data_IF_342351517539
#
_entry.id   IF_342351517539
#
_cell.length_a   1.000
_cell.length_b   1.000
_cell.length_c   1.000
_cell.angle_alpha   90.00
_cell.angle_beta   90.00
_cell.angle_gamma   90.00
#
_symmetry.space_group_name_H-M   'P 1'
#
loop_
_entity.id
_entity.type
_entity.pdbx_description
1 polymer ?
#
# COMPACT_ATOMS: atom_id res chain seq x y z
N UNK A 1 -3.39 -6.09 -3.07
CA UNK A 1 -2.82 -5.53 -2.63
C UNK A 1 -3.25 -5.32 -1.01
N UNK A 2 -4.47 -5.38 -0.67
CA UNK A 2 -5.17 -5.52 0.38
C UNK A 2 -4.93 -6.42 1.17
N UNK A 3 -4.58 -7.56 1.29
CA UNK A 3 -4.27 -8.88 1.95
C UNK A 3 -3.23 -9.05 3.21
N UNK A 4 -1.81 -8.34 2.03
CA UNK A 4 -0.55 -8.41 3.28
C UNK A 4 -0.76 -6.97 4.05
N UNK A 5 -1.87 -5.97 4.23
CA UNK A 5 -1.77 -4.78 5.08
C UNK A 5 -3.06 -5.01 5.71
N UNK A 6 -3.80 -5.90 5.47
CA UNK A 6 -4.64 -6.61 6.45
C UNK A 6 -4.92 -7.00 8.01
N UNK A 7 -3.43 -7.50 7.86
CA UNK A 7 -2.49 -7.72 9.16
C UNK A 7 -2.18 -6.56 9.76
N UNK A 8 -1.53 -5.46 9.25
CA UNK A 8 -1.03 -4.50 9.98
C UNK A 8 -2.30 -3.54 10.20
N UNK A 9 -3.17 -3.06 9.26
CA UNK A 9 -4.71 -2.48 9.94
C UNK A 9 -5.42 -3.35 10.77
N UNK A 10 -5.36 -4.69 11.21
CA UNK A 10 -6.03 -5.35 12.54
C UNK A 10 -5.48 -5.16 13.84
N UNK A 11 -4.18 -5.02 13.47
CA UNK A 11 -2.97 -5.15 14.46
C UNK A 11 -2.72 -3.55 15.07
N UNK A 12 -3.37 -2.35 14.46
CA UNK A 12 -3.31 -1.34 14.23
C UNK A 12 -4.64 -0.51 15.59
N UNK A 13 -5.71 -1.52 15.17
CA UNK A 13 -6.86 -1.79 15.59
C UNK A 13 -7.20 -2.24 16.41
N UNK A 14 -6.54 -3.21 16.53
CA UNK A 14 -6.65 -3.85 18.42
C UNK A 14 -5.75 -3.30 19.40
N UNK A 15 -4.74 -2.41 18.98
CA UNK A 15 -4.12 -1.37 19.90
C UNK A 15 -3.66 -0.27 19.43
N UNK A 16 -5.04 0.23 19.19
CA UNK A 16 -5.56 1.40 18.98
C UNK A 16 -5.02 2.59 19.63
N UNK A 17 -5.01 2.42 21.13
CA UNK A 17 -4.20 3.63 21.82
C UNK A 17 -2.82 3.67 21.68
N UNK A 18 -2.14 2.75 20.83
CA UNK A 18 -0.89 3.20 20.64
C UNK A 18 0.01 3.92 19.21
N UNK A 19 -1.59 4.04 18.74
CA UNK A 19 -1.39 4.95 17.45
C UNK A 19 -1.94 6.22 17.50
N UNK A 20 -1.75 7.45 16.40
CA UNK A 20 -2.00 8.18 16.22
C UNK A 20 -3.58 7.47 15.09
N UNK A 21 -3.64 8.56 14.15
CA UNK A 21 -4.88 8.34 12.97
C UNK A 21 -4.02 8.02 12.21
N UNK A 22 -4.76 7.61 11.19
CA UNK A 22 -4.65 6.10 10.45
C UNK A 22 -5.84 6.11 9.25
N UNK A 23 -5.05 6.61 8.14
CA UNK A 23 -5.92 6.99 7.00
C UNK A 23 -5.21 5.68 5.71
N UNK A 24 -6.56 5.34 5.47
CA UNK A 24 -6.30 3.99 4.51
C UNK A 24 -6.82 4.21 3.36
N UNK A 25 -6.20 4.34 2.36
CA UNK A 25 -6.58 4.28 0.28
C UNK A 25 -6.38 3.26 -0.16
N UNK A 26 -7.54 2.57 -0.27
CA UNK A 26 -7.94 1.51 -0.74
C UNK A 26 -8.51 1.82 -2.52
N UNK A 27 -8.04 1.04 -3.62
CA UNK A 27 -8.19 1.32 -4.73
C UNK A 27 -8.34 -0.24 -5.26
N UNK A 28 -9.43 -0.10 -6.06
CA UNK A 28 -9.55 -1.72 -7.23
C UNK A 28 -9.85 -0.97 -8.55
N UNK A 29 -10.24 -2.14 -9.55
CA UNK A 29 -10.76 -2.04 -11.09
C UNK A 29 -12.33 -1.57 -10.93
N UNK A 30 -12.88 -2.56 -10.16
CA UNK A 30 -14.65 -1.99 -9.92
C UNK A 30 -15.20 -1.93 -8.32
N UNK A 31 -16.13 -2.16 -8.27
CA UNK A 31 -16.68 -1.98 -6.68
C UNK A 31 -16.72 -3.47 -6.31
N UNK A 32 -16.50 -4.04 -7.55
CA UNK A 32 -16.70 -6.00 -7.21
C UNK A 32 -15.97 -6.75 -6.97
N UNK A 33 -14.59 -5.77 -7.51
CA UNK A 33 -12.95 -6.33 -7.36
C UNK A 33 -12.32 -6.01 -5.78
N UNK A 34 -13.32 -5.10 -4.86
CA UNK A 34 -13.11 -4.61 -3.37
C UNK A 34 -13.11 -5.90 -2.84
N UNK A 35 -12.05 -6.25 -2.18
CA UNK A 35 -12.39 -7.43 -1.42
C UNK A 35 -12.18 -7.02 0.18
N UNK A 36 -12.51 -7.76 0.92
CA UNK A 36 -13.41 -7.67 2.48
C UNK A 36 -13.80 -6.56 2.54
N UNK A 37 -14.83 -6.09 1.71
CA UNK A 37 -16.13 -5.08 1.46
C UNK A 37 -16.43 -4.66 2.43
N UNK A 38 -17.19 -5.49 3.08
CA UNK A 38 -18.11 -5.67 4.25
C UNK A 38 -17.14 -5.38 5.53
N UNK A 39 -16.16 -5.98 5.12
CA UNK A 39 -15.52 -5.16 6.70
C UNK A 39 -15.18 -4.23 6.70
N UNK A 40 -14.46 -4.04 5.52
CA UNK A 40 -14.30 -2.26 5.67
C UNK A 40 -15.33 -1.18 5.54
N UNK A 41 -16.81 -1.34 5.91
CA UNK A 41 -17.49 -0.70 5.81
C UNK A 41 -18.23 -0.65 7.07
N UNK A 42 -18.39 -2.04 7.45
CA UNK A 42 -18.97 -2.46 8.95
C UNK A 42 -17.89 -2.40 9.99
N UNK A 43 -16.46 -2.25 9.49
CA UNK A 43 -15.84 -2.71 10.81
C UNK A 43 -14.49 -1.31 10.98
N UNK A 44 -14.14 -1.29 9.85
CA UNK A 44 -12.97 -0.06 9.62
C UNK A 44 -13.40 1.12 9.16
N UNK A 45 -14.19 1.38 9.22
CA UNK A 45 -14.83 2.71 8.97
C UNK A 45 -15.94 3.52 9.77
N UNK A 46 -15.82 2.32 10.90
CA UNK A 46 -16.82 2.59 12.02
C UNK A 46 -15.44 2.86 13.31
N UNK A 47 -14.56 2.55 13.16
CA UNK A 47 -13.24 2.61 13.99
C UNK A 47 -12.87 4.19 14.60
N UNK A 48 -12.87 4.63 15.31
CA UNK A 48 -12.48 5.47 15.61
C UNK A 48 -11.21 6.19 15.40
N UNK A 49 -10.56 7.15 14.78
CA UNK A 49 -9.50 7.51 14.35
C UNK A 49 -8.91 6.80 12.95
N UNK A 50 -9.86 5.87 12.14
CA UNK A 50 -9.32 5.23 11.02
C UNK A 50 -10.41 5.80 10.10
N UNK A 51 -9.45 6.41 9.20
CA UNK A 51 -10.08 6.94 7.94
C UNK A 51 -9.92 5.98 6.88
N UNK A 52 -11.07 5.42 6.25
CA UNK A 52 -11.06 4.76 5.13
C UNK A 52 -11.34 5.54 3.43
N UNK A 53 -10.83 5.68 2.56
CA UNK A 53 -11.06 6.29 1.41
C UNK A 53 -10.61 5.10 0.33
N UNK A 54 -11.90 4.94 -0.78
CA UNK A 54 -12.10 3.69 -1.58
C UNK A 54 -11.95 4.45 -2.62
N UNK A 55 -11.51 3.65 -3.55
CA UNK A 55 -11.42 4.36 -5.02
C UNK A 55 -11.50 3.22 -6.43
N UNK A 56 -12.44 3.21 -7.33
CA UNK A 56 -12.37 2.30 -8.01
C UNK A 56 -12.00 3.15 -9.47
N UNK A 57 -11.41 2.18 -10.82
CA UNK A 57 -10.49 2.98 -11.83
C UNK A 57 -11.64 3.36 -13.00
N UNK A 58 -13.25 3.52 -12.74
CA UNK A 58 -14.26 3.52 -13.66
C UNK A 58 -15.85 3.64 -13.00
N UNK A 59 -16.20 4.87 -13.33
CA UNK A 59 -17.90 4.80 -12.87
C UNK A 59 -18.29 3.44 -12.78
N UNK A 60 -18.99 3.01 -12.05
CA UNK A 60 -19.84 1.99 -11.95
C UNK A 60 -21.22 2.28 -11.59
N UNK A 61 -22.38 1.66 -12.04
CA UNK A 61 -23.38 1.98 -11.61
C UNK A 61 -23.89 1.34 -10.35
N UNK A 62 -24.42 2.46 -8.93
CA UNK A 62 -24.05 1.59 -7.59
C UNK A 62 -23.06 2.06 -7.15
N UNK A 63 -21.82 2.88 -7.42
CA UNK A 63 -21.08 3.50 -6.61
C UNK A 63 -20.82 5.30 -6.70
N UNK A 64 -21.30 5.05 -5.46
CA UNK A 64 -21.02 6.87 -5.04
C UNK A 64 -19.72 7.37 -4.11
N UNK A 65 -18.73 6.61 -4.37
CA UNK A 65 -17.12 6.68 -3.58
C UNK A 65 -16.30 7.50 -4.65
N UNK A 66 -15.00 7.92 -4.44
CA UNK A 66 -14.04 8.57 -5.61
C UNK A 66 -13.68 7.41 -6.79
N UNK A 67 -13.95 8.05 -8.08
CA UNK A 67 -13.42 7.32 -9.30
C UNK A 67 -12.13 7.72 -10.13
N UNK A 68 -10.79 6.93 -9.60
CA UNK A 68 -9.29 7.64 -10.42
C UNK A 68 -8.73 6.32 -9.79
N UNK A 69 -7.46 6.30 -10.47
CA UNK A 69 -6.22 5.46 -9.79
C UNK A 69 -5.55 6.25 -8.57
N UNK A 70 -5.56 5.12 -7.85
CA UNK A 70 -5.06 5.31 -6.36
C UNK A 70 -3.30 6.30 -6.61
N UNK A 71 -2.73 6.93 -7.29
CA UNK A 71 -2.07 7.74 -6.86
C UNK A 71 -2.30 8.86 -7.03
N UNK A 72 -3.43 9.40 -8.23
CA UNK A 72 -3.76 10.57 -7.99
C UNK A 72 -4.70 10.69 -7.28
N UNK A 73 -5.57 9.68 -6.26
CA UNK A 73 -6.02 10.31 -4.96
C UNK A 73 -5.50 10.15 -3.80
N UNK A 74 -4.42 9.64 -3.90
CA UNK A 74 -3.15 9.73 -2.87
C UNK A 74 -2.71 11.37 -2.95
N UNK A 75 -2.28 11.94 -4.04
CA UNK A 75 -2.19 13.59 -3.99
C UNK A 75 -3.36 14.37 -3.74
N UNK A 76 -4.80 14.01 -4.24
CA UNK A 76 -5.97 14.58 -3.82
C UNK A 76 -6.68 14.51 -2.69
N UNK A 77 -5.85 14.05 -1.72
CA UNK A 77 -6.26 13.55 -0.01
C UNK A 77 -5.25 14.43 0.63
N UNK A 78 -3.92 14.60 0.26
CA UNK A 78 -2.88 15.43 0.45
C UNK A 78 -2.54 15.09 1.89
N UNK A 79 -2.06 13.78 2.36
CA UNK A 79 -1.99 13.07 3.50
C UNK A 79 -0.75 13.84 4.12
N UNK A 80 -0.85 14.04 5.64
CA UNK A 80 0.25 14.57 6.35
C UNK A 80 1.23 14.04 6.24
N UNK A 81 2.11 14.67 5.82
CA UNK A 81 4.12 14.27 5.40
C UNK A 81 4.49 13.42 6.87
N UNK A 82 4.27 14.13 7.96
CA UNK A 82 4.40 13.50 9.25
C UNK A 82 4.18 11.86 9.55
N UNK A 83 3.45 11.03 8.39
CA UNK A 83 3.02 9.64 8.69
C UNK A 83 4.10 9.12 8.13
N UNK A 84 3.50 7.67 8.57
CA UNK A 84 4.55 6.18 7.60
C UNK A 84 3.58 6.19 7.00
N UNK A 85 4.04 5.53 5.81
CA UNK A 85 3.08 5.04 4.82
C UNK A 85 3.89 3.69 4.59
N UNK A 86 2.63 2.53 4.41
CA UNK A 86 2.88 1.45 4.17
C UNK A 86 2.07 0.83 2.87
N UNK A 87 2.51 0.66 1.93
CA UNK A 87 2.11 0.24 0.87
C UNK A 87 2.16 -1.28 0.30
N UNK A 88 1.28 -1.94 -0.65
CA UNK A 88 1.00 -2.36 -1.28
C UNK A 88 0.39 -2.99 -2.74
N UNK A 89 0.63 -3.23 -3.75
CA UNK A 89 0.25 -3.44 -5.16
C UNK A 89 0.78 -3.84 -6.33
N UNK A 90 0.50 -3.40 -7.63
CA UNK A 90 0.81 -3.77 -8.86
C UNK A 90 1.48 -2.76 -8.75
N UNK A 91 2.99 -3.43 -9.53
CA UNK A 91 4.29 -2.64 -9.56
C UNK A 91 3.91 -1.10 -9.84
N UNK A 92 3.17 -1.02 -10.94
CA UNK A 92 2.93 0.82 -11.36
C UNK A 92 2.30 0.83 -10.91
N UNK A 93 1.56 0.67 -9.81
CA UNK A 93 0.83 1.74 -9.20
C UNK A 93 1.72 1.92 -7.72
N UNK A 94 2.76 1.39 -7.62
CA UNK A 94 4.02 1.87 -6.43
C UNK A 94 4.43 2.75 -7.22
N UNK A 95 5.11 2.26 -7.91
CA UNK A 95 6.04 3.35 -8.56
C UNK A 95 5.61 5.14 -8.89
N UNK A 96 3.99 4.84 -9.16
CA UNK A 96 3.77 6.55 -9.07
C UNK A 96 3.27 6.99 -7.83
N UNK A 97 2.74 5.85 -7.51
CA UNK A 97 2.37 6.40 -5.53
C UNK A 97 3.87 7.30 -4.89
N UNK A 98 5.08 6.13 -5.34
CA UNK A 98 6.16 6.97 -4.89
C UNK A 98 6.12 8.31 -5.13
N UNK A 99 5.88 8.55 -6.27
CA UNK A 99 6.21 9.76 -7.56
C UNK A 99 5.72 10.70 -6.77
N UNK A 100 3.76 10.40 -6.42
CA UNK A 100 3.29 11.46 -5.97
C UNK A 100 3.81 11.63 -4.28
N UNK A 101 4.16 10.85 -3.33
CA UNK A 101 4.28 10.83 -1.82
C UNK A 101 5.57 11.76 -2.17
N UNK A 102 6.28 11.70 -3.05
CA UNK A 102 8.10 12.16 -2.93
C UNK A 102 7.32 13.84 -3.52
N UNK A 103 6.28 13.72 -4.90
CA UNK A 103 6.14 15.71 -4.74
C UNK A 103 5.61 15.83 -3.59
N UNK A 104 4.32 15.65 -2.69
CA UNK A 104 4.07 15.90 -1.46
C UNK A 104 4.99 16.51 -0.45
N UNK A 105 6.33 15.44 -0.53
CA UNK A 105 7.15 16.15 0.38
C UNK A 105 7.71 14.86 1.49
N UNK A 106 6.65 13.53 1.39
CA UNK A 106 7.52 12.64 2.26
C UNK A 106 8.72 12.19 1.75
N UNK A 107 9.09 11.99 2.67
CA UNK A 107 10.69 11.25 3.26
C UNK A 107 10.74 9.57 2.83
N UNK A 108 11.86 9.01 1.82
CA UNK A 108 11.87 7.28 1.56
C UNK A 108 11.78 6.78 2.89
N UNK A 109 12.58 7.24 3.94
CA UNK A 109 12.60 5.98 5.04
C UNK A 109 11.47 6.59 5.93
N UNK A 110 10.16 7.26 5.43
CA UNK A 110 8.58 6.91 6.20
C UNK A 110 8.05 5.99 5.20
N UNK A 111 8.66 5.46 4.05
CA UNK A 111 7.64 4.46 3.16
C UNK A 111 8.50 3.29 2.97
N UNK A 112 7.53 2.36 3.07
CA UNK A 112 7.38 1.10 3.41
C UNK A 112 6.29 0.60 2.39
N UNK A 113 7.09 -0.89 1.43
CA UNK A 113 6.52 -1.24 0.54
C UNK A 113 6.37 -3.02 0.37
N UNK A 114 5.65 -3.89 0.28
CA UNK A 114 6.37 -5.65 0.65
C UNK A 114 6.45 -5.43 -1.79
N UNK A 115 7.02 -6.20 -1.44
CA UNK A 115 7.46 -6.50 -2.91
C UNK A 115 7.37 -8.07 -2.92
N UNK A 116 7.01 -8.35 -4.29
CA UNK A 116 6.78 -9.87 -5.01
C UNK A 116 7.23 -10.03 -6.38
N UNK A 117 8.23 -11.09 -6.04
CA UNK A 117 9.14 -11.42 -6.82
C UNK A 117 9.17 -13.09 -7.45
N UNK A 118 9.06 -13.42 -8.75
CA UNK A 118 8.98 -15.27 -8.37
C UNK A 118 10.44 -15.97 -7.67
N UNK A 119 9.65 -16.54 -7.06
CA UNK A 119 10.94 -17.36 -6.20
C UNK A 119 11.03 -18.39 -6.07
N UNK A 120 11.88 -19.22 -6.16
CA UNK A 120 12.69 -20.25 -6.06
C UNK A 120 13.11 -21.16 -5.44
N UNK A 121 14.27 -20.56 -4.57
CA UNK A 121 15.00 -21.53 -3.38
C UNK A 121 13.79 -21.11 -2.07
N UNK A 122 13.54 -19.77 -2.08
CA UNK A 122 13.31 -19.31 -0.96
C UNK A 122 14.50 -18.64 0.01
N UNK A 123 15.89 -19.12 0.21
CA UNK A 123 17.02 -18.87 0.68
C UNK A 123 17.83 -18.24 -0.04
N UNK A 124 17.73 -17.17 -0.71
CA UNK A 124 19.06 -16.06 -1.03
C UNK A 124 19.98 -16.83 -2.13
N UNK A 125 19.76 -18.19 -2.72
CA UNK A 125 20.87 -19.03 -3.18
C UNK A 125 20.61 -18.84 -5.10
N UNK A 126 19.49 -18.38 -5.49
CA UNK A 126 19.14 -18.94 -6.92
C UNK A 126 19.11 -17.58 -7.71
N UNK A 127 19.28 -16.32 -6.77
CA UNK A 127 19.29 -14.90 -7.49
C UNK A 127 17.82 -14.47 -7.88
N UNK A 128 16.95 -15.39 -8.21
CA UNK A 128 15.63 -14.96 -8.78
C UNK A 128 14.62 -13.61 -8.65
N UNK A 129 14.76 -13.75 -7.15
CA UNK A 129 14.07 -12.67 -6.49
C UNK A 129 15.03 -11.28 -6.05
N UNK A 130 16.15 -11.01 -6.97
CA UNK A 130 16.70 -9.60 -6.48
C UNK A 130 16.19 -8.93 -7.01
N UNK A 131 16.38 -8.27 -5.89
CA UNK A 131 16.26 -6.43 -6.56
C UNK A 131 17.35 -5.26 -5.87
N UNK A 132 18.50 -5.36 -7.11
CA UNK A 132 19.87 -5.03 -6.85
C UNK A 132 20.57 -5.98 -6.17
N UNK A 133 20.93 -5.59 -4.85
CA UNK A 133 22.00 -6.03 -3.85
C UNK A 133 20.75 -6.96 -3.09
N UNK A 134 19.83 -7.10 -3.17
CA UNK A 134 18.53 -7.48 -1.90
C UNK A 134 17.92 -8.78 -2.43
N UNK A 135 17.74 -10.17 -1.81
CA UNK A 135 16.82 -10.67 -1.87
C UNK A 135 15.29 -10.32 -1.46
N UNK A 136 14.46 -10.67 -2.29
CA UNK A 136 12.72 -10.79 -1.25
C UNK A 136 13.05 -12.00 -0.68
N UNK A 137 13.58 -13.06 -0.72
CA UNK A 137 13.19 -14.18 -0.33
C UNK A 137 13.83 -13.91 1.23
N UNK A 138 14.99 -13.40 1.35
CA UNK A 138 15.93 -13.24 2.90
C UNK A 138 15.74 -11.86 2.96
N UNK A 139 15.92 -11.09 2.78
CA UNK A 139 16.23 -9.65 2.91
C UNK A 139 14.93 -9.07 3.38
N UNK A 140 14.15 -9.35 2.45
CA UNK A 140 12.30 -8.57 2.45
C UNK A 140 10.83 -9.57 3.05
N UNK A 141 9.95 -10.04 2.66
CA UNK A 141 9.27 -9.42 1.49
C UNK A 141 9.00 -7.63 1.98
N UNK A 142 9.13 -7.08 3.20
CA UNK A 142 9.09 -5.93 3.20
C UNK A 142 10.12 -4.90 2.70
N UNK A 143 10.13 -3.58 2.47
CA UNK A 143 11.77 -3.04 1.89
C UNK A 143 11.02 -1.16 2.77
N UNK A 144 12.18 -0.73 3.06
CA UNK A 144 11.97 0.59 3.42
C UNK A 144 12.35 1.00 2.09
N UNK A 145 12.16 2.44 1.13
CA UNK A 145 12.51 2.31 0.10
C UNK A 145 14.03 3.05 -0.21
N UNK A 146 14.27 3.46 1.36
CA UNK A 146 16.20 4.47 0.73
C UNK A 146 16.80 3.12 1.24
N UNK A 147 16.13 1.97 1.30
CA UNK A 147 17.40 0.60 1.56
C UNK A 147 17.26 -0.36 0.12
N UNK A 148 16.45 0.02 -0.74
CA UNK A 148 16.80 -0.20 -2.04
C UNK A 148 17.08 0.35 -2.86
N UNK A 149 18.74 -0.12 -3.73
CA UNK A 149 19.63 0.80 -4.62
C UNK A 149 18.85 1.13 -5.93
N UNK A 150 17.86 -0.03 -6.10
CA UNK A 150 16.95 0.04 -7.48
C UNK A 150 15.14 0.09 -7.66
N UNK A 151 14.53 -0.26 -8.34
CA UNK A 151 13.45 -1.25 -8.18
C UNK A 151 13.52 -1.94 -9.20
N UNK A 152 12.64 -3.29 -8.79
CA UNK A 152 12.72 -4.55 -9.88
C UNK A 152 12.42 -3.86 -11.98
N UNK A 153 12.91 -4.58 -12.70
CA UNK A 153 12.29 -4.01 -13.92
C UNK A 153 11.09 -4.08 -14.20
N UNK A 154 9.96 -4.77 -13.06
CA UNK A 154 8.39 -4.69 -13.80
C UNK A 154 7.94 -3.09 -12.89
N UNK A 155 8.61 -2.99 -12.29
CA UNK A 155 8.58 -0.92 -11.66
C UNK A 155 8.92 0.39 -12.29
#
# INVERSE_FOLDING_TARGET
GLAPLRSVINYVRDKRENYGTVQIIYGSRSKDDLVDYQEIINEWMADDGIEVNLTIDREQEGWDGHVGFVPNYVKELNPDITKTVVMCGPPIMIKFTLGGLKELGFNETQVFTTMELRMKCAIGKCGRCNIGNKYVCKDGPVFRFDQLSELPNEY
#
